data_IF_227589770259
#
_entry.id   IF_227589770259
#
_cell.length_a   1.000
_cell.length_b   1.000
_cell.length_c   1.000
_cell.angle_alpha   90.00
_cell.angle_beta   90.00
_cell.angle_gamma   90.00
#
_symmetry.space_group_name_H-M   'P 1'
#
loop_
_entity.id
_entity.type
_entity.pdbx_description
1 polymer ?
#
# COMPACT_ATOMS: atom_id res chain seq x y z
N UNK A 1 9.04 -35.34 -34.94
CA UNK A 1 8.04 -35.10 -34.11
C UNK A 1 8.42 -35.52 -32.84
N UNK A 2 8.67 -34.44 -31.60
CA UNK A 2 9.67 -35.01 -30.41
C UNK A 2 8.96 -35.30 -29.35
N UNK A 3 9.49 -36.42 -29.06
CA UNK A 3 9.34 -37.29 -27.75
C UNK A 3 8.44 -36.66 -26.79
N UNK A 4 8.63 -35.14 -26.74
CA UNK A 4 8.38 -34.34 -25.43
C UNK A 4 7.00 -33.88 -25.91
N UNK A 5 6.36 -33.74 -26.91
CA UNK A 5 4.87 -33.35 -26.87
C UNK A 5 3.93 -34.56 -26.84
N UNK A 6 4.31 -36.22 -26.56
CA UNK A 6 3.65 -36.83 -26.47
C UNK A 6 3.45 -37.02 -24.76
N UNK A 7 4.55 -36.54 -24.00
CA UNK A 7 4.33 -36.47 -22.06
C UNK A 7 3.02 -35.30 -22.32
N UNK A 8 2.62 -34.52 -23.00
CA UNK A 8 1.57 -33.99 -22.66
C UNK A 8 -0.07 -34.12 -23.19
N UNK A 9 -0.01 -35.32 -24.07
CA UNK A 9 -0.87 -36.31 -24.52
C UNK A 9 -1.25 -35.01 -26.05
N UNK A 10 -2.38 -35.58 -26.91
CA UNK A 10 -2.70 -35.45 -28.22
C UNK A 10 -3.35 -34.42 -28.30
N UNK A 11 -3.62 -32.98 -27.68
CA UNK A 11 -3.64 -31.99 -27.42
C UNK A 11 -2.95 -30.83 -27.67
N UNK A 12 -1.78 -30.60 -27.80
CA UNK A 12 -1.01 -29.84 -28.08
C UNK A 12 -0.34 -29.70 -29.74
N UNK A 13 -0.37 -28.34 -29.82
CA UNK A 13 -0.15 -27.66 -31.07
C UNK A 13 1.37 -27.79 -31.86
N UNK A 14 2.28 -28.26 -32.63
CA UNK A 14 3.55 -28.09 -32.88
C UNK A 14 4.20 -26.83 -32.22
N UNK A 15 3.49 -25.30 -32.08
CA UNK A 15 4.21 -24.42 -31.36
C UNK A 15 3.94 -24.00 -30.39
N UNK A 16 2.82 -24.17 -29.53
CA UNK A 16 2.65 -24.15 -28.12
C UNK A 16 3.57 -24.45 -26.94
N UNK A 17 4.45 -23.25 -26.31
CA UNK A 17 4.81 -23.96 -25.00
C UNK A 17 4.52 -24.21 -23.50
N UNK A 18 5.17 -25.10 -23.72
CA UNK A 18 3.89 -26.18 -22.31
C UNK A 18 5.52 -26.61 -21.11
N UNK A 19 5.08 -26.68 -19.82
CA UNK A 19 5.15 -27.50 -19.04
C UNK A 19 5.04 -28.79 -18.57
N UNK A 20 5.08 -29.48 -17.47
CA UNK A 20 5.01 -30.74 -16.51
C UNK A 20 5.71 -29.89 -15.13
N UNK A 21 4.74 -30.87 -14.34
CA UNK A 21 5.38 -30.31 -12.89
C UNK A 21 5.82 -31.64 -12.18
N UNK A 22 6.99 -31.54 -11.67
CA UNK A 22 7.36 -32.55 -10.49
C UNK A 22 7.27 -32.27 -8.85
N UNK A 23 6.93 -33.40 -8.21
CA UNK A 23 7.31 -32.74 -6.58
C UNK A 23 9.21 -33.26 -6.79
N UNK A 24 9.31 -32.54 -5.24
CA UNK A 24 10.78 -32.55 -4.86
C UNK A 24 11.56 -33.82 -5.07
N UNK A 25 10.84 -35.28 -5.01
CA UNK A 25 11.78 -36.93 -5.48
C UNK A 25 11.35 -36.63 -6.95
N UNK A 26 11.05 -35.50 -7.61
CA UNK A 26 11.46 -35.37 -8.94
C UNK A 26 10.38 -36.27 -9.98
N UNK A 27 9.20 -37.13 -9.29
CA UNK A 27 7.96 -37.59 -10.00
C UNK A 27 7.13 -36.42 -10.79
N UNK A 28 6.86 -36.89 -11.58
CA UNK A 28 5.42 -36.35 -12.02
C UNK A 28 4.34 -36.25 -11.63
N UNK A 29 3.95 -35.33 -11.95
CA UNK A 29 2.50 -34.92 -10.97
C UNK A 29 1.31 -35.34 -11.92
N UNK A 30 0.30 -36.21 -11.72
CA UNK A 30 -0.72 -36.28 -12.33
C UNK A 30 -1.67 -34.98 -12.51
N UNK A 31 -2.42 -34.21 -13.66
CA UNK A 31 -3.53 -33.65 -13.43
C UNK A 31 -4.38 -33.63 -12.43
N UNK A 32 -4.81 -34.59 -11.87
CA UNK A 32 -6.21 -34.68 -10.76
C UNK A 32 -5.26 -34.66 -9.39
N UNK A 33 -3.85 -33.98 -9.58
CA UNK A 33 -2.94 -33.74 -7.87
C UNK A 33 -2.78 -32.08 -8.18
N UNK A 34 -3.13 -31.17 -9.22
CA UNK A 34 -2.52 -30.10 -9.80
C UNK A 34 -3.74 -28.88 -9.66
N UNK A 35 -3.18 -27.77 -9.34
CA UNK A 35 -4.61 -26.79 -9.82
C UNK A 35 -3.57 -25.82 -10.49
N UNK A 36 -3.67 -25.20 -11.51
CA UNK A 36 -3.23 -24.21 -12.04
C UNK A 36 -3.96 -22.36 -12.32
N UNK A 37 -3.04 -21.60 -12.41
CA UNK A 37 -4.08 -20.20 -12.42
C UNK A 37 -3.02 -19.44 -13.33
N UNK A 38 -3.64 -18.23 -14.00
CA UNK A 38 -2.57 -17.43 -14.28
C UNK A 38 -3.42 -16.33 -13.52
N UNK A 39 -1.66 -15.62 -13.13
CA UNK A 39 -1.52 -14.39 -12.37
C UNK A 39 -1.59 -13.12 -12.95
N UNK A 40 -2.77 -11.99 -12.75
CA UNK A 40 -2.92 -10.65 -13.47
C UNK A 40 -2.62 -10.03 -11.93
N UNK A 41 -2.69 -8.41 -12.29
CA UNK A 41 -2.86 -7.20 -11.33
C UNK A 41 -4.56 -7.38 -10.96
N UNK A 42 -5.34 -7.72 -11.54
CA UNK A 42 -7.06 -8.01 -10.90
C UNK A 42 -6.63 -9.28 -10.17
N UNK A 43 -6.03 -10.28 -10.44
CA UNK A 43 -5.90 -11.30 -9.75
C UNK A 43 -5.98 -12.91 -10.32
N UNK A 44 -6.01 -13.82 -9.43
CA UNK A 44 -5.65 -15.24 -9.99
C UNK A 44 -7.38 -15.83 -10.53
N UNK A 45 -6.82 -16.36 -12.07
CA UNK A 45 -8.19 -17.04 -12.83
C UNK A 45 -7.53 -18.66 -13.22
N UNK A 46 -8.35 -19.50 -12.87
CA UNK A 46 -7.82 -20.68 -13.62
C UNK A 46 -7.67 -21.13 -14.67
N UNK A 47 -6.38 -22.00 -15.02
CA UNK A 47 -6.51 -22.17 -16.25
C UNK A 47 -6.44 -24.02 -16.48
N UNK A 48 -7.08 -24.67 -17.44
CA UNK A 48 -7.19 -26.36 -17.60
C UNK A 48 -5.48 -26.00 -17.56
N UNK A 49 -5.51 -27.67 -17.14
CA UNK A 49 -4.28 -28.55 -17.25
C UNK A 49 -4.64 -29.87 -18.62
N UNK A 50 -3.62 -30.01 -19.43
CA UNK A 50 -4.04 -31.16 -20.61
C UNK A 50 -4.09 -32.39 -19.85
N UNK A 51 -4.80 -33.58 -20.05
CA UNK A 51 -5.27 -35.16 -19.58
C UNK A 51 -3.56 -35.79 -19.36
N UNK A 52 -2.95 -34.99 -18.86
CA UNK A 52 -1.71 -35.52 -18.66
C UNK A 52 -0.76 -34.37 -18.02
N UNK A 53 -1.45 -33.49 -17.22
CA UNK A 53 -1.02 -32.64 -15.87
C UNK A 53 -0.29 -31.45 -16.56
N UNK A 54 -0.09 -31.00 -18.09
CA UNK A 54 0.69 -30.11 -18.54
C UNK A 54 0.47 -28.96 -18.16
N UNK A 55 0.64 -27.71 -18.30
CA UNK A 55 0.64 -26.46 -18.72
C UNK A 55 0.68 -25.92 -20.10
N UNK A 56 -0.28 -24.92 -20.86
CA UNK A 56 0.00 -24.52 -21.88
C UNK A 56 -0.28 -23.23 -21.45
N UNK A 57 0.75 -22.66 -21.82
CA UNK A 57 1.18 -20.69 -21.47
C UNK A 57 1.85 -19.85 -22.59
N UNK A 58 1.21 -18.49 -22.48
CA UNK A 58 1.37 -17.44 -23.93
C UNK A 58 2.54 -17.10 -23.32
N UNK A 59 2.64 -16.22 -24.01
CA UNK A 59 4.16 -15.52 -23.90
C UNK A 59 3.69 -14.09 -23.19
N UNK A 60 4.63 -13.47 -22.26
CA UNK A 60 4.49 -12.21 -21.12
C UNK A 60 3.64 -13.25 -20.23
N UNK A 61 3.31 -13.95 -19.82
CA UNK A 61 2.25 -14.04 -18.77
C UNK A 61 3.24 -14.89 -17.16
N UNK A 62 2.40 -14.93 -15.95
CA UNK A 62 2.84 -15.70 -14.93
C UNK A 62 1.87 -16.31 -14.19
N UNK A 63 2.29 -17.91 -14.30
CA UNK A 63 1.51 -18.75 -13.85
C UNK A 63 1.71 -19.18 -12.23
N UNK A 64 0.60 -19.46 -11.48
CA UNK A 64 0.62 -20.47 -10.66
C UNK A 64 0.47 -21.55 -10.77
N UNK A 65 1.21 -22.87 -10.16
CA UNK A 65 0.53 -24.14 -10.53
C UNK A 65 0.73 -24.98 -8.95
N UNK A 66 -0.45 -25.60 -8.19
CA UNK A 66 -0.16 -25.94 -6.90
C UNK A 66 -0.09 -27.12 -7.19
N UNK A 67 0.42 -27.97 -6.26
CA UNK A 67 0.03 -29.42 -5.62
C UNK A 67 -1.38 -29.38 -5.02
N UNK A 68 -2.78 -29.81 -5.20
CA UNK A 68 -3.63 -30.04 -4.13
C UNK A 68 -4.02 -30.78 -2.82
N UNK A 69 -2.84 -32.03 -2.76
CA UNK A 69 -2.49 -32.96 -1.97
C UNK A 69 -1.36 -32.33 -0.33
N UNK A 70 -1.07 -31.03 -1.07
CA UNK A 70 0.24 -30.32 0.05
C UNK A 70 0.43 -29.12 -0.36
N UNK A 71 1.53 -28.77 0.54
CA UNK A 71 1.71 -27.31 0.43
C UNK A 71 2.86 -26.95 -0.78
N UNK A 72 2.61 -27.66 -1.75
CA UNK A 72 3.95 -27.56 -3.05
C UNK A 72 2.98 -26.51 -3.88
N UNK A 73 4.07 -25.41 -4.20
CA UNK A 73 3.45 -24.81 -5.39
C UNK A 73 4.70 -23.91 -6.04
N UNK A 74 4.66 -23.78 -7.65
CA UNK A 74 5.32 -22.97 -7.82
C UNK A 74 4.79 -21.77 -8.93
N UNK A 75 5.56 -20.70 -8.64
CA UNK A 75 5.25 -19.61 -9.94
C UNK A 75 6.19 -19.42 -10.48
N UNK A 76 6.09 -18.72 -11.96
CA UNK A 76 7.15 -19.01 -13.15
C UNK A 76 6.50 -17.75 -14.32
N UNK A 77 7.26 -16.91 -14.51
CA UNK A 77 6.87 -16.10 -16.09
C UNK A 77 7.51 -16.60 -17.02
N UNK A 78 6.39 -16.93 -18.21
CA UNK A 78 6.46 -17.41 -19.50
C UNK A 78 7.44 -17.29 -20.15
N UNK A 79 8.17 -15.79 -19.78
CA UNK A 79 9.83 -15.74 -20.40
C UNK A 79 10.79 -15.95 -19.62
N UNK A 80 10.62 -16.77 -18.76
CA UNK A 80 12.29 -17.75 -18.19
C UNK A 80 12.06 -18.58 -18.30
N UNK A 81 10.78 -19.38 -18.92
CA UNK A 81 11.28 -20.97 -19.31
C UNK A 81 11.80 -20.91 -20.39
N UNK A 82 13.00 -21.07 -19.95
CA UNK A 82 13.87 -20.90 -21.69
C UNK A 82 14.71 -22.85 -21.66
N UNK A 83 13.81 -23.81 -22.65
CA UNK A 83 14.63 -25.25 -22.64
C UNK A 83 14.07 -26.11 -21.65
N UNK A 84 13.15 -25.70 -20.72
CA UNK A 84 12.52 -26.85 -19.57
C UNK A 84 11.15 -27.23 -20.31
N UNK A 85 11.12 -28.07 -20.09
CA UNK A 85 10.05 -28.97 -20.36
C UNK A 85 9.01 -29.00 -19.11
N UNK A 86 10.09 -29.18 -17.55
CA UNK A 86 9.46 -29.09 -16.26
C UNK A 86 9.68 -28.02 -15.43
N UNK A 87 9.17 -28.50 -14.45
CA UNK A 87 9.15 -26.92 -12.63
C UNK A 87 8.77 -28.50 -12.04
N UNK A 88 9.69 -27.82 -11.21
CA UNK A 88 9.82 -28.36 -9.44
C UNK A 88 8.74 -27.67 -8.45
N UNK A 89 8.09 -28.12 -7.96
CA UNK A 89 7.40 -27.84 -7.27
C UNK A 89 8.09 -27.50 -6.27
N UNK A 90 8.15 -26.16 -5.09
CA UNK A 90 8.23 -25.85 -3.92
C UNK A 90 7.62 -26.05 -2.82
N UNK A 91 7.96 -26.22 -1.57
CA UNK A 91 7.64 -26.32 -0.33
C UNK A 91 7.70 -25.35 0.17
N UNK A 92 6.45 -24.77 0.74
CA UNK A 92 5.55 -23.64 1.16
C UNK A 92 5.13 -23.56 3.00
N UNK A 93 5.67 -25.04 3.76
CA UNK A 93 4.94 -24.70 4.72
C UNK A 93 5.62 -23.91 6.03
N UNK A 94 6.95 -23.24 5.71
CA UNK A 94 7.62 -22.35 6.27
C UNK A 94 6.90 -21.16 5.94
N UNK A 95 6.11 -20.49 5.21
CA UNK A 95 6.45 -18.87 4.44
C UNK A 95 4.28 -19.01 5.51
N UNK A 96 4.96 -18.00 6.15
CA UNK A 96 3.84 -17.12 6.92
C UNK A 96 3.06 -15.49 6.72
N UNK A 97 2.21 -15.33 6.57
CA UNK A 97 1.23 -14.28 7.21
C UNK A 97 0.86 -14.13 8.77
N UNK A 98 1.30 -12.76 9.09
CA UNK A 98 0.82 -12.22 10.23
C UNK A 98 -0.06 -10.89 10.10
N UNK A 99 -0.56 -10.44 11.21
CA UNK A 99 -0.98 -9.56 11.39
C UNK A 99 -0.51 -8.42 12.90
N UNK A 100 -0.15 -7.40 12.48
CA UNK A 100 -0.11 -6.46 13.70
C UNK A 100 -0.65 -5.51 14.53
N UNK A 101 -2.01 -6.29 14.62
CA UNK A 101 -3.48 -5.85 15.47
C UNK A 101 -4.21 -7.28 15.77
N UNK A 102 -4.63 -6.65 16.45
CA UNK A 102 -5.58 -7.57 17.57
C UNK A 102 -6.76 -7.40 17.92
N UNK A 103 -8.00 -8.17 18.04
CA UNK A 103 -9.06 -7.75 18.60
C UNK A 103 -9.19 -7.30 19.91
N UNK A 104 -8.57 -7.94 20.77
CA UNK A 104 -8.71 -7.07 22.16
C UNK A 104 -8.00 -6.36 22.21
N UNK A 105 -7.42 -5.57 21.70
CA UNK A 105 -6.29 -4.36 21.82
C UNK A 105 -6.27 -2.81 20.60
N UNK A 106 -7.20 -2.25 21.13
CA UNK A 106 -7.99 -1.32 20.21
C UNK A 106 -6.37 -0.40 19.86
N UNK A 107 -6.20 -0.17 18.24
CA UNK A 107 -4.53 0.41 18.30
C UNK A 107 -4.95 2.38 17.72
N UNK A 108 -4.53 2.53 17.99
CA UNK A 108 -4.73 4.24 17.14
C UNK A 108 -3.72 4.48 16.01
N UNK A 109 -4.16 5.07 15.11
CA UNK A 109 -3.53 5.33 14.06
C UNK A 109 -4.32 6.78 12.86
N UNK A 110 -3.03 7.15 11.75
CA UNK A 110 -3.37 8.47 11.28
C UNK A 110 -4.73 7.67 9.87
N UNK A 111 -5.08 8.30 9.21
CA UNK A 111 -5.30 8.38 7.89
C UNK A 111 -4.59 8.09 6.36
N UNK A 112 -3.16 7.91 6.95
CA UNK A 112 -2.21 7.31 6.09
C UNK A 112 -1.71 6.00 6.37
N UNK A 113 -2.72 5.26 7.15
CA UNK A 113 -2.36 3.72 7.95
C UNK A 113 -2.53 2.54 5.97
N UNK A 114 -1.80 1.99 6.10
CA UNK A 114 -1.79 1.08 4.89
C UNK A 114 -1.90 -0.31 5.14
N UNK A 115 -2.46 -1.26 4.41
CA UNK A 115 -2.53 -2.53 5.17
C UNK A 115 -1.00 -2.95 4.93
N UNK A 116 -0.27 -2.57 3.93
CA UNK A 116 1.59 -3.04 4.39
C UNK A 116 1.90 -2.65 5.79
N UNK A 117 1.69 -2.00 5.97
CA UNK A 117 1.67 -1.76 7.33
C UNK A 117 0.91 -2.72 8.81
N UNK A 118 0.08 -3.30 8.61
CA UNK A 118 -0.95 -3.84 9.61
C UNK A 118 -0.25 -6.07 8.91
N UNK A 119 0.59 -5.87 7.76
CA UNK A 119 0.75 -7.26 7.29
C UNK A 119 2.44 -7.48 7.68
N UNK A 120 2.73 -8.61 8.56
CA UNK A 120 4.02 -9.18 8.58
C UNK A 120 4.76 -10.30 7.58
N UNK A 121 5.34 -10.86 7.30
CA UNK A 121 5.95 -11.72 6.34
C UNK A 121 6.96 -11.77 5.90
N UNK A 122 7.47 -13.09 5.98
CA UNK A 122 8.51 -13.97 5.32
C UNK A 122 8.47 -14.57 3.82
N UNK A 123 7.62 -13.82 3.15
CA UNK A 123 7.85 -14.53 1.92
C UNK A 123 8.37 -13.69 1.06
N UNK A 124 9.54 -14.68 0.33
CA UNK A 124 10.36 -14.09 -0.56
C UNK A 124 9.69 -13.16 -1.83
N UNK A 125 10.49 -12.08 -2.46
CA UNK A 125 9.67 -11.38 -3.57
C UNK A 125 9.11 -12.30 -4.51
N UNK A 126 9.77 -13.21 -4.76
CA UNK A 126 9.57 -14.33 -6.13
C UNK A 126 8.17 -14.95 -5.61
N UNK A 127 7.55 -15.03 -4.53
CA UNK A 127 6.20 -15.99 -3.79
C UNK A 127 5.48 -14.71 -3.33
N UNK A 128 5.42 -13.69 -3.82
CA UNK A 128 4.84 -12.58 -2.99
C UNK A 128 3.49 -12.42 -3.48
N UNK A 129 3.25 -12.72 -4.78
CA UNK A 129 2.03 -12.76 -5.54
C UNK A 129 1.03 -13.79 -5.62
N UNK A 130 1.81 -14.78 -5.18
CA UNK A 130 0.77 -15.92 -4.52
C UNK A 130 -0.11 -15.90 -3.48
N UNK A 131 0.01 -14.60 -2.96
CA UNK A 131 -1.11 -13.92 -1.83
C UNK A 131 -1.98 -12.76 -2.30
N UNK A 132 -3.51 -13.21 -1.57
CA UNK A 132 -4.43 -12.45 -1.97
C UNK A 132 -4.81 -11.71 -0.57
N UNK A 133 -4.92 -10.05 -0.90
CA UNK A 133 -5.56 -9.63 0.64
C UNK A 133 -6.26 -8.90 0.64
N UNK A 134 -7.51 -9.19 1.26
CA UNK A 134 -8.64 -8.31 1.31
C UNK A 134 -9.07 -7.68 2.51
N UNK A 135 -9.38 -6.53 2.67
CA UNK A 135 -9.81 -5.73 3.72
C UNK A 135 -11.00 -4.78 3.42
N UNK A 136 -11.66 -4.85 4.88
CA UNK A 136 -12.69 -4.45 4.90
C UNK A 136 -13.04 -3.44 6.17
N UNK A 137 -13.77 -2.05 5.96
CA UNK A 137 -13.44 -1.70 7.49
C UNK A 137 -15.19 -0.86 7.24
N UNK A 138 -16.05 -1.28 8.97
CA UNK A 138 -16.71 -1.14 9.28
C UNK A 138 -17.22 -0.08 10.25
N UNK A 139 -18.13 0.95 10.13
CA UNK A 139 -17.86 1.98 11.13
C UNK A 139 -19.60 1.94 11.16
N UNK A 140 -20.62 2.33 12.05
CA UNK A 140 -21.88 2.80 12.33
C UNK A 140 -22.99 3.41 11.10
N UNK A 141 -21.99 3.94 10.35
CA UNK A 141 -22.20 4.79 9.51
C UNK A 141 -21.90 4.67 8.15
N UNK A 142 -20.60 3.56 8.07
CA UNK A 142 -19.90 3.38 6.77
C UNK A 142 -19.78 1.89 6.90
N UNK A 143 -20.14 1.46 5.40
CA UNK A 143 -20.25 -0.13 4.69
C UNK A 143 -19.11 0.53 4.18
N UNK A 144 -17.84 0.10 3.67
CA UNK A 144 -16.60 0.07 2.93
C UNK A 144 -16.27 -1.33 2.54
N UNK A 145 -16.80 -1.53 1.31
CA UNK A 145 -16.89 -2.93 0.82
C UNK A 145 -15.27 -3.31 0.62
N UNK A 146 -15.54 -4.43 0.88
CA UNK A 146 -13.81 -5.35 0.69
C UNK A 146 -13.11 -5.12 -0.64
N UNK A 147 -11.66 -4.42 -0.43
CA UNK A 147 -11.25 -4.33 -1.15
C UNK A 147 -10.14 -5.71 -1.85
N UNK A 148 -9.73 -6.02 -2.90
CA UNK A 148 -9.01 -7.42 -2.68
C UNK A 148 -7.50 -6.72 -3.98
N UNK A 149 -6.59 -7.22 -3.53
CA UNK A 149 -5.59 -7.17 -4.04
C UNK A 149 -4.28 -8.25 -4.22
N UNK A 150 -3.08 -8.46 -4.81
CA UNK A 150 -1.94 -8.68 -4.18
C UNK A 150 -1.21 -8.06 -3.42
N UNK A 151 -0.52 -8.97 -2.50
CA UNK A 151 0.35 -8.49 -1.31
C UNK A 151 0.88 -7.28 -2.08
N UNK A 152 1.96 -7.45 -2.91
CA UNK A 152 2.59 -6.85 -3.13
C UNK A 152 2.37 -5.30 -4.48
N UNK A 153 0.80 -5.60 -4.48
CA UNK A 153 0.36 -4.36 -5.68
C UNK A 153 0.58 -2.90 -4.83
N UNK A 154 0.81 -1.56 -5.45
CA UNK A 154 0.51 -0.19 -5.15
C UNK A 154 -0.61 -0.27 -4.08
N UNK A 155 -1.94 -0.96 -4.47
CA UNK A 155 -3.39 -0.82 -3.91
C UNK A 155 -2.80 -1.48 -2.02
N UNK A 156 -1.84 -2.30 -1.76
CA UNK A 156 -1.55 -2.16 -0.50
C UNK A 156 -1.03 -1.23 0.18
N UNK A 157 -0.26 -0.34 -0.56
CA UNK A 157 0.16 1.03 0.02
C UNK A 157 -0.68 2.55 -0.20
N UNK A 158 -1.64 2.06 -0.83
CA UNK A 158 -3.04 2.56 -0.61
C UNK A 158 -3.39 3.08 0.61
N UNK A 159 -3.74 4.11 1.38
CA UNK A 159 -4.35 4.56 2.60
C UNK A 159 -5.89 4.06 2.58
N UNK A 160 -5.94 2.82 3.66
CA UNK A 160 -7.38 2.33 4.14
C UNK A 160 -8.41 3.01 4.90
N UNK A 161 -7.61 4.21 5.17
CA UNK A 161 -8.64 5.30 5.49
C UNK A 161 -9.11 6.48 4.69
N UNK A 162 -9.87 7.72 4.50
CA UNK A 162 -9.47 8.84 3.90
C UNK A 162 -9.93 10.40 4.46
N UNK A 163 -9.20 10.90 4.47
CA UNK A 163 -9.18 12.45 4.97
C UNK A 163 -10.48 12.64 5.10
N UNK A 164 -12.01 12.38 4.91
CA UNK A 164 -13.13 12.75 5.26
C UNK A 164 -13.75 12.07 6.27
N UNK A 165 -13.21 10.72 6.67
CA UNK A 165 -13.56 9.48 7.87
C UNK A 165 -13.70 10.18 9.52
N UNK A 166 -14.74 10.08 10.11
CA UNK A 166 -14.85 10.63 11.17
C UNK A 166 -13.56 10.13 12.16
N UNK A 167 -12.86 11.28 13.24
CA UNK A 167 -12.36 10.21 13.88
C UNK A 167 -13.05 9.85 14.86
N UNK A 168 -13.36 8.28 14.79
CA UNK A 168 -14.02 7.43 15.58
C UNK A 168 -13.71 6.23 15.12
N UNK A 169 -13.86 5.15 16.62
CA UNK A 169 -13.72 3.59 16.42
C UNK A 169 -14.23 3.32 14.72
N UNK A 170 -13.33 2.04 14.18
CA UNK A 170 -13.53 1.63 13.01
C UNK A 170 -12.99 -0.04 13.63
N UNK A 171 -14.07 -0.61 12.75
CA UNK A 171 -13.59 -2.33 12.58
C UNK A 171 -12.68 -2.44 11.57
N UNK A 172 -11.40 -2.81 11.65
CA UNK A 172 -10.85 -3.00 10.19
C UNK A 172 -10.80 -5.25 10.35
N UNK A 173 -11.32 -5.04 8.97
CA UNK A 173 -11.45 -6.69 9.11
C UNK A 173 -10.16 -7.14 7.66
N UNK A 174 -9.05 -7.37 7.58
CA UNK A 174 -8.28 -8.41 6.87
C UNK A 174 -8.21 -9.54 6.76
N UNK A 175 -8.53 -10.14 5.96
CA UNK A 175 -8.01 -11.04 5.24
C UNK A 175 -7.19 -11.97 4.43
N UNK A 176 -6.19 -12.45 4.75
CA UNK A 176 -5.06 -13.22 3.73
C UNK A 176 -5.31 -14.39 3.21
N UNK A 177 -5.41 -14.93 1.99
CA UNK A 177 -5.45 -15.81 0.75
C UNK A 177 -4.41 -16.23 0.53
N UNK A 178 -3.56 -17.08 0.81
CA UNK A 178 -2.53 -18.38 0.44
C UNK A 178 -2.84 -19.15 -0.75
N UNK A 179 -2.59 -18.38 -1.93
CA UNK A 179 -2.95 -19.65 -3.00
C UNK A 179 -1.82 -20.33 -3.09
N UNK A 180 -0.41 -19.67 -2.58
CA UNK A 180 0.44 -20.82 -2.80
C UNK A 180 -0.30 -22.27 -2.15
N UNK A 181 -0.87 -22.21 -1.01
CA UNK A 181 -1.83 -23.41 -0.34
C UNK A 181 -3.33 -23.46 -0.80
N UNK A 182 -4.13 -24.56 -0.77
CA UNK A 182 -5.40 -25.15 -1.37
C UNK A 182 -6.16 -24.44 -0.10
N UNK A 183 -6.37 -24.38 1.24
CA UNK A 183 -6.68 -24.02 2.43
C UNK A 183 -6.41 -22.88 3.30
N UNK A 184 -5.16 -22.49 3.15
CA UNK A 184 -4.68 -21.44 4.13
C UNK A 184 -5.52 -20.34 3.84
N UNK A 185 -6.43 -19.79 4.57
CA UNK A 185 -6.09 -18.02 4.77
C UNK A 185 -6.87 -17.75 6.45
N UNK A 186 -5.75 -16.99 6.54
CA UNK A 186 -5.73 -16.18 7.62
C UNK A 186 -6.80 -15.06 7.78
N UNK A 187 -7.77 -14.77 8.82
CA UNK A 187 -8.21 -13.76 8.62
C UNK A 187 -8.39 -12.78 10.33
N UNK A 188 -8.16 -11.78 10.68
CA UNK A 188 -8.22 -10.83 11.21
C UNK A 188 -8.91 -9.73 11.77
N UNK A 189 -9.66 -9.45 13.20
CA UNK A 189 -10.61 -8.29 13.00
C UNK A 189 -10.03 -7.89 14.21
N UNK A 190 -9.75 -6.60 13.63
CA UNK A 190 -9.27 -4.99 14.75
C UNK A 190 -10.22 -4.13 14.88
N UNK A 191 -10.22 -3.50 16.18
CA UNK A 191 -10.35 -2.05 16.77
C UNK A 191 -9.48 -1.47 16.02
N UNK A 192 -9.61 -0.34 15.32
CA UNK A 192 -8.64 0.88 14.85
C UNK A 192 -9.41 2.18 15.83
N UNK A 193 -8.96 3.00 16.28
CA UNK A 193 -9.81 4.20 16.70
C UNK A 193 -8.39 5.06 15.76
N UNK A 194 -9.21 5.59 14.91
CA UNK A 194 -8.97 6.83 13.98
C UNK A 194 -8.86 8.13 14.29
N UNK A 195 -7.58 8.46 14.24
CA UNK A 195 -6.65 9.54 15.12
C UNK A 195 -6.27 10.00 14.31
N UNK A 196 -6.71 11.15 13.43
CA UNK A 196 -5.75 12.21 12.83
C UNK A 196 -4.88 13.62 13.41
N UNK A 197 -4.31 12.74 14.59
CA UNK A 197 -3.86 13.81 15.18
C UNK A 197 -2.32 13.14 14.96
N UNK A 198 -1.94 12.28 14.07
CA UNK A 198 -0.67 11.57 13.78
C UNK A 198 0.58 13.02 13.30
N UNK A 199 1.51 12.96 14.06
CA UNK A 199 2.02 14.12 15.25
C UNK A 199 1.80 15.78 14.73
N UNK A 200 0.09 15.73 14.94
CA UNK A 200 -0.15 17.26 14.72
C UNK A 200 1.26 18.25 14.89
N UNK A 201 1.70 18.60 13.44
CA UNK A 201 2.34 19.81 13.78
C UNK A 201 1.65 20.96 13.46
N UNK A 202 1.59 21.30 14.08
CA UNK A 202 1.00 23.05 14.56
C UNK A 202 2.06 24.06 14.41
N UNK A 203 1.69 25.39 13.56
CA UNK A 203 2.28 26.28 13.44
C UNK A 203 1.87 27.20 14.34
N UNK A 204 2.56 27.64 15.72
CA UNK A 204 2.53 28.52 16.87
C UNK A 204 3.09 29.42 16.31
N UNK A 205 2.19 30.82 17.28
CA UNK A 205 3.07 31.94 17.40
C UNK A 205 3.44 32.23 18.97
N UNK A 206 4.24 31.91 19.13
CA UNK A 206 4.87 32.20 20.77
C UNK A 206 4.93 33.69 20.99
N UNK A 207 3.60 34.30 21.55
CA UNK A 207 3.70 35.36 22.60
C UNK A 207 2.49 35.48 23.32
N UNK A 208 2.78 36.35 24.19
CA UNK A 208 1.93 36.52 25.60
C UNK A 208 0.47 37.18 25.15
N UNK A 209 0.19 37.50 23.79
CA UNK A 209 -1.15 38.03 23.26
C UNK A 209 -1.74 37.03 21.70
N UNK A 210 -2.83 37.15 21.71
CA UNK A 210 -3.23 36.55 20.49
C UNK A 210 -3.59 37.12 19.38
N UNK A 211 -2.88 36.33 18.32
CA UNK A 211 -2.47 37.13 17.02
C UNK A 211 -3.64 38.07 16.59
N UNK A 212 -3.65 38.83 15.31
CA UNK A 212 -4.68 39.13 15.05
C UNK A 212 -5.22 38.17 13.59
N UNK A 213 -6.36 38.02 13.88
CA UNK A 213 -7.17 37.80 12.38
C UNK A 213 -7.99 38.79 11.47
N UNK A 214 -7.34 38.86 10.50
CA UNK A 214 -8.42 39.50 9.19
C UNK A 214 -9.04 38.74 8.00
N UNK A 215 -10.69 39.31 7.99
CA UNK A 215 -10.92 38.54 6.63
C UNK A 215 -10.62 38.84 5.60
N UNK A 216 -9.46 37.44 4.20
CA UNK A 216 -9.24 37.50 3.40
C UNK A 216 -10.76 37.14 2.59
N UNK A 217 -10.44 37.38 1.42
CA UNK A 217 -11.85 38.18 0.15
C UNK A 217 -13.02 37.15 0.77
N UNK A 218 -13.17 37.88 1.99
CA UNK A 218 -14.74 37.10 2.34
C UNK A 218 -14.95 35.47 2.60
N UNK A 219 -14.19 34.89 2.47
CA UNK A 219 -14.56 33.41 2.63
C UNK A 219 -13.32 32.84 3.32
N UNK A 220 -12.18 33.67 3.98
CA UNK A 220 -11.10 32.97 5.21
C UNK A 220 -10.51 33.85 5.87
N UNK A 221 -10.07 33.43 6.83
CA UNK A 221 -9.36 34.14 7.81
C UNK A 221 -8.22 34.17 7.90
N UNK A 222 -7.17 34.86 7.66
CA UNK A 222 -5.89 34.96 7.70
C UNK A 222 -4.89 35.71 9.06
N UNK A 223 -4.10 35.44 9.28
CA UNK A 223 -3.65 35.88 10.48
C UNK A 223 -2.18 36.58 10.50
N UNK A 224 -2.02 37.91 11.22
CA UNK A 224 -1.32 38.59 10.82
C UNK A 224 -0.37 38.52 12.10
N UNK A 225 1.12 38.28 11.50
CA UNK A 225 1.93 38.30 11.81
C UNK A 225 3.20 39.01 11.86
N UNK A 226 3.54 39.82 12.99
CA UNK A 226 4.74 41.19 12.56
C UNK A 226 5.90 40.47 13.46
N UNK A 227 7.23 40.89 13.01
CA UNK A 227 8.58 40.64 12.95
C UNK A 227 8.74 40.63 14.14
N UNK A 228 7.88 41.21 15.18
CA UNK A 228 8.36 40.70 16.87
C UNK A 228 7.94 38.96 17.34
N UNK A 229 7.40 38.68 16.41
CA UNK A 229 6.69 37.40 16.44
C UNK A 229 7.63 36.00 16.86
N UNK A 230 6.91 34.96 17.37
CA UNK A 230 8.20 33.97 17.02
C UNK A 230 7.26 32.82 16.42
N UNK A 231 7.50 32.46 15.53
CA UNK A 231 6.79 31.52 14.82
C UNK A 231 7.72 30.27 15.04
N UNK A 232 7.14 29.33 15.56
CA UNK A 232 7.74 28.06 15.76
C UNK A 232 6.86 26.49 15.35
N UNK A 233 7.28 25.27 15.14
CA UNK A 233 6.58 24.09 14.99
C UNK A 233 6.46 23.88 16.12
N UNK A 234 4.77 23.15 16.95
CA UNK A 234 5.30 22.27 17.89
C UNK A 234 4.58 21.38 17.36
N UNK A 235 5.21 19.95 18.18
CA UNK A 235 4.74 18.74 18.37
C UNK A 235 3.47 18.39 19.35
N UNK A 236 3.24 17.54 19.41
CA UNK A 236 2.51 17.23 20.93
C UNK A 236 3.24 15.79 20.52
N UNK A 237 3.70 15.22 19.88
CA UNK A 237 4.54 13.84 19.48
C UNK A 237 6.23 14.02 20.27
N UNK A 238 6.45 13.07 21.05
CA UNK A 238 7.97 13.30 21.50
C UNK A 238 8.94 12.72 20.43
N UNK A 239 8.47 12.34 19.21
CA UNK A 239 9.12 11.47 18.39
C UNK A 239 9.02 12.21 17.12
N UNK A 240 8.79 13.44 17.26
CA UNK A 240 9.15 14.05 15.82
C UNK A 240 10.32 14.87 16.21
N UNK A 241 11.01 14.11 15.06
CA UNK A 241 12.64 14.68 14.76
C UNK A 241 12.05 16.17 13.84
N UNK A 242 11.58 15.67 12.67
CA UNK A 242 12.22 16.87 11.54
C UNK A 242 10.69 17.45 11.26
N UNK A 243 10.82 18.55 10.89
CA UNK A 243 9.65 19.15 9.74
C UNK A 243 10.52 19.74 8.48
N UNK A 244 9.30 18.97 7.31
CA UNK A 244 9.87 20.06 5.96
C UNK A 244 8.59 21.60 5.84
N UNK A 245 9.06 22.34 5.61
CA UNK A 245 8.47 23.43 5.16
C UNK A 245 9.12 24.31 4.24
N UNK A 246 7.98 25.05 4.10
CA UNK A 246 8.23 25.98 2.17
C UNK A 246 7.62 27.53 3.24
N UNK A 247 7.90 28.59 2.35
CA UNK A 247 6.97 29.89 2.82
C UNK A 247 7.07 30.46 1.07
N UNK A 248 5.48 30.76 0.79
CA UNK A 248 6.07 30.82 -0.91
C UNK A 248 4.79 31.79 -0.47
N UNK A 249 5.70 33.44 -1.09
CA UNK A 249 5.07 35.06 -1.11
C UNK A 249 3.70 34.66 -2.32
N UNK A 250 2.84 35.31 -1.73
CA UNK A 250 1.80 35.46 -2.65
C UNK A 250 1.25 37.20 -3.18
N UNK A 251 1.52 37.35 -2.37
CA UNK A 251 1.71 39.15 -2.95
C UNK A 251 2.14 40.07 -1.70
N UNK A 252 2.45 41.54 -2.91
CA UNK A 252 3.41 42.42 -1.50
C UNK A 252 1.60 43.09 -1.52
N UNK A 253 1.80 43.72 -0.30
CA UNK A 253 0.95 44.81 0.29
C UNK A 253 0.33 46.14 -0.08
N UNK A 254 1.26 46.18 -1.50
CA UNK A 254 1.30 47.19 -2.23
C UNK A 254 0.04 47.20 -3.35
N UNK A 255 -0.21 46.10 -3.90
CA UNK A 255 -1.04 45.50 -4.66
C UNK A 255 -2.59 46.22 -4.31
N UNK A 256 -3.33 47.06 -4.47
CA UNK A 256 -4.63 47.18 -4.30
C UNK A 256 -5.99 46.06 -5.16
N UNK A 257 -5.49 45.14 -5.81
CA UNK A 257 -6.10 44.29 -5.99
C UNK A 257 -5.77 43.00 -5.28
N UNK A 258 -6.36 42.50 -4.17
CA UNK A 258 -6.03 40.58 -3.58
C UNK A 258 -6.13 40.17 -4.57
N UNK A 259 -4.92 39.19 -5.36
CA UNK A 259 -5.34 38.07 -6.58
C UNK A 259 -5.73 36.97 -5.35
N UNK A 260 -6.43 36.05 -6.41
CA UNK A 260 -7.46 35.11 -5.80
C UNK A 260 -5.81 33.66 -5.68
N UNK A 261 -5.58 33.53 -4.61
CA UNK A 261 -4.64 32.37 -4.48
C UNK A 261 -4.30 31.27 -5.42
N UNK A 262 -3.41 30.88 -5.91
CA UNK A 262 -3.39 30.31 -7.35
C UNK A 262 -3.86 28.62 -6.35
N UNK A 263 -4.65 27.73 -7.31
CA UNK A 263 -4.89 27.02 -7.28
C UNK A 263 -4.10 25.21 -6.67
N UNK A 264 -2.67 25.82 -7.32
CA UNK A 264 -1.50 24.87 -6.91
C UNK A 264 -0.26 25.62 -6.32
N UNK A 265 -0.11 25.76 -5.40
CA UNK A 265 1.12 26.36 -4.38
C UNK A 265 1.67 25.03 -4.54
N UNK A 266 2.76 25.48 -5.31
CA UNK A 266 4.09 23.95 -5.74
C UNK A 266 5.19 24.76 -4.61
N UNK A 267 5.43 23.72 -3.58
CA UNK A 267 7.07 24.11 -2.89
C UNK A 267 8.15 23.21 -3.72
N UNK A 268 8.35 24.36 -4.68
CA UNK A 268 10.24 23.57 -5.27
C UNK A 268 11.23 23.42 -4.72
N UNK A 269 11.17 24.17 -3.42
CA UNK A 269 12.52 24.13 -2.68
C UNK A 269 11.98 24.19 -0.89
N UNK A 270 11.66 23.31 -0.29
CA UNK A 270 11.61 23.06 1.27
C UNK A 270 12.87 22.99 2.18
N UNK A 271 12.29 23.53 2.94
CA UNK A 271 13.24 23.67 4.18
C UNK A 271 13.25 22.55 5.02
N UNK A 272 14.30 21.60 5.84
CA UNK A 272 13.73 20.93 7.08
C UNK A 272 14.69 21.10 8.00
N UNK A 273 13.72 21.35 9.29
CA UNK A 273 14.30 21.98 10.41
C UNK A 273 13.43 21.01 11.67
N UNK A 274 14.11 21.17 12.27
CA UNK A 274 14.01 20.57 14.12
C UNK A 274 12.70 21.06 14.53
N UNK A 275 11.56 20.26 14.96
CA UNK A 275 10.06 20.46 15.89
C UNK A 275 10.38 21.79 16.73
N UNK A 276 11.41 22.06 16.77
CA UNK A 276 11.45 23.26 17.93
C UNK A 276 11.90 24.59 17.58
N UNK A 277 12.74 24.58 16.26
CA UNK A 277 13.19 25.99 15.89
C UNK A 277 12.43 27.06 15.62
N UNK A 278 12.77 28.17 15.82
CA UNK A 278 12.00 29.63 15.15
C UNK A 278 12.31 29.80 14.15
N UNK A 279 11.22 29.70 12.84
CA UNK A 279 11.35 30.00 11.60
C UNK A 279 11.41 31.43 11.48
N UNK A 280 12.77 32.16 10.46
CA UNK A 280 13.00 33.05 10.02
C UNK A 280 11.94 33.66 9.21
N UNK A 281 11.68 34.99 9.93
CA UNK A 281 10.89 35.88 9.36
C UNK A 281 11.57 36.78 7.68
N UNK A 282 10.70 36.51 6.83
CA UNK A 282 10.67 37.14 5.12
C UNK A 282 11.13 38.63 5.56
N UNK A 283 12.25 39.13 5.22
CA UNK A 283 12.44 40.48 5.60
C UNK A 283 11.65 41.73 4.97
N UNK A 284 10.71 40.82 3.81
CA UNK A 284 9.27 42.54 3.51
C UNK A 284 8.23 41.79 3.80
N UNK A 285 7.60 42.46 4.09
CA UNK A 285 5.99 43.07 4.23
C UNK A 285 4.89 41.98 3.34
N UNK A 286 4.29 41.38 3.05
CA UNK A 286 3.15 41.19 2.37
C UNK A 286 2.15 40.05 2.94
N UNK A 287 1.43 39.03 2.08
CA UNK A 287 0.89 37.98 2.13
C UNK A 287 1.68 36.70 1.58
N UNK A 288 1.59 36.11 3.17
CA UNK A 288 2.86 34.54 2.09
C UNK A 288 2.02 33.17 2.74
N UNK A 289 1.99 32.03 2.12
CA UNK A 289 1.51 30.95 2.60
C UNK A 289 2.51 30.22 3.22
N UNK A 290 2.67 29.33 4.17
CA UNK A 290 3.27 28.90 4.68
C UNK A 290 2.81 27.09 4.22
N UNK A 291 3.34 26.32 4.15
CA UNK A 291 3.12 24.75 4.12
C UNK A 291 4.09 23.78 4.65
N UNK A 292 3.27 23.27 5.45
CA UNK A 292 4.62 22.14 6.24
C UNK A 292 3.68 21.09 6.59
N UNK A 293 5.29 19.86 6.52
CA UNK A 293 4.77 18.41 7.04
C UNK A 293 6.03 17.79 8.03
N UNK A 294 4.87 17.14 9.00
CA UNK A 294 6.11 15.96 9.57
C UNK A 294 7.16 15.48 8.76
N UNK A 295 8.53 15.11 9.14
CA UNK A 295 9.31 14.50 8.36
C UNK A 295 9.86 13.46 9.34
N UNK A 296 10.05 12.17 9.28
CA UNK A 296 10.92 11.35 10.55
C UNK A 296 12.25 11.03 9.77
#
# INVERSE_FOLDING_TARGET
MDREIFQCGNGLKQNQSFVYFVDQEGKKLEPTQLESFEITEAGMTSVSLTERGCLNFGPNKKYLVRNIQGDQSTIFASDNIFDKNYLDLKDHSKLFVGFNCKADSPITVNDALSVKDLVRTNIPDEWISGFEIFYSVDGKDLNYQATGFQLNSAQAETPIFNSEMEEKPYRLSIRVKNNLRRSLQLEESCTINLDKSFPSISLEINQSAKPQTFDYLGNRNILSVKSTHTLSFRSESADLKNVEYCLVKLSDETSTILQPEPSNIQCNNPSITESLVSLAFPEHSGFWSIIYRAID
#
